data_IF_741064185084
#
_entry.id   IF_741064185084
#
_cell.length_a   1.000
_cell.length_b   1.000
_cell.length_c   1.000
_cell.angle_alpha   90.00
_cell.angle_beta   90.00
_cell.angle_gamma   90.00
#
_symmetry.space_group_name_H-M   'P 1'
#
loop_
_entity.id
_entity.type
_entity.pdbx_description
1 polymer ?
#
# COMPACT_ATOMS: atom_id res chain seq x y z
N UNK A 1 12.42 -18.12 9.88
CA UNK A 1 12.25 -16.76 9.13
C UNK A 1 10.84 -17.68 8.00
N UNK A 2 10.03 -16.77 7.84
CA UNK A 2 9.11 -17.14 7.13
C UNK A 2 9.07 -17.19 5.66
N UNK A 3 9.10 -17.51 4.34
CA UNK A 3 9.33 -17.09 3.39
C UNK A 3 8.09 -16.13 3.06
N UNK A 4 8.96 -14.65 2.20
CA UNK A 4 7.66 -13.40 1.81
C UNK A 4 6.67 -13.76 1.25
N UNK A 5 5.87 -13.43 1.72
CA UNK A 5 4.38 -13.84 0.71
C UNK A 5 4.15 -12.24 -0.27
N UNK A 6 4.68 -12.72 -1.58
CA UNK A 6 4.22 -11.80 -3.04
C UNK A 6 3.40 -11.63 -3.44
N UNK A 7 2.65 -10.40 -3.54
CA UNK A 7 1.35 -10.75 -3.51
C UNK A 7 1.24 -8.99 -5.11
N UNK A 8 0.48 -9.27 -5.88
CA UNK A 8 0.26 -7.75 -6.73
C UNK A 8 -1.30 -7.70 -6.85
N UNK A 9 -1.65 -6.24 -6.58
CA UNK A 9 -2.81 -6.04 -7.24
C UNK A 9 -3.02 -5.07 -8.18
N UNK A 10 -3.99 -4.92 -8.83
CA UNK A 10 -4.53 -3.54 -9.78
C UNK A 10 -5.36 -2.25 -8.23
N UNK A 11 -4.64 -1.01 -8.60
CA UNK A 11 -5.56 -0.26 -8.12
C UNK A 11 -5.85 0.53 -8.14
N UNK A 12 -6.66 1.06 -9.10
CA UNK A 12 -7.19 2.55 -10.23
C UNK A 12 -6.83 2.50 -11.59
N UNK A 13 -6.03 1.63 -12.00
CA UNK A 13 -4.92 1.45 -13.29
C UNK A 13 -3.74 1.36 -12.47
N UNK A 14 -3.37 1.26 -11.19
CA UNK A 14 -1.98 1.47 -10.69
C UNK A 14 -1.67 0.00 -10.16
N UNK A 15 -0.67 -0.66 -10.77
CA UNK A 15 -0.23 -2.37 -10.35
C UNK A 15 0.71 -1.53 -9.34
N UNK A 16 0.55 -2.32 -8.02
CA UNK A 16 0.75 -2.16 -6.52
C UNK A 16 1.36 -3.73 -6.30
N UNK A 17 2.80 -3.78 -6.14
CA UNK A 17 3.37 -5.12 -5.30
C UNK A 17 3.40 -4.29 -3.99
N UNK A 18 3.11 -5.40 -3.58
CA UNK A 18 3.02 -5.83 -2.09
C UNK A 18 4.07 -7.27 -1.50
N UNK A 19 5.08 -6.71 -0.60
CA UNK A 19 5.96 -7.97 0.14
C UNK A 19 5.48 -7.98 1.67
N UNK A 20 5.14 -9.07 1.70
CA UNK A 20 4.44 -8.93 3.30
C UNK A 20 5.67 -9.92 3.99
N UNK A 21 6.28 -9.96 4.95
CA UNK A 21 7.07 -10.71 5.88
C UNK A 21 6.74 -10.77 7.05
N UNK A 22 6.47 -11.54 7.69
CA UNK A 22 5.75 -12.16 9.06
C UNK A 22 7.15 -12.15 9.99
N UNK A 23 6.68 -11.65 11.23
CA UNK A 23 7.60 -11.43 12.21
C UNK A 23 9.01 -11.89 11.74
N UNK A 24 9.25 -10.55 11.05
CA UNK A 24 11.00 -10.28 10.33
C UNK A 24 12.12 -9.73 11.59
N UNK A 25 12.99 -10.57 11.28
CA UNK A 25 13.73 -10.24 12.65
C UNK A 25 13.56 -11.00 13.85
N UNK A 26 13.05 -12.02 14.06
CA UNK A 26 12.05 -12.53 15.29
C UNK A 26 11.81 -11.59 16.43
N UNK A 27 10.65 -10.66 15.69
CA UNK A 27 9.89 -9.37 16.23
C UNK A 27 8.67 -9.79 16.81
N UNK A 28 7.97 -9.23 17.22
CA UNK A 28 6.73 -9.39 17.32
C UNK A 28 5.87 -7.98 16.30
N UNK A 29 6.14 -7.89 15.14
CA UNK A 29 5.46 -6.92 14.03
C UNK A 29 6.09 -8.05 12.83
N UNK A 30 5.41 -7.29 11.68
CA UNK A 30 4.91 -7.76 10.79
C UNK A 30 5.71 -6.49 9.98
N UNK A 31 6.30 -6.94 8.56
CA UNK A 31 6.90 -6.00 8.02
C UNK A 31 6.07 -6.14 6.41
N UNK A 32 5.61 -5.26 5.81
CA UNK A 32 4.75 -4.93 5.02
C UNK A 32 5.44 -4.03 3.70
N UNK A 33 6.02 -4.30 2.79
CA UNK A 33 7.25 -3.68 1.85
C UNK A 33 5.61 -3.29 0.28
N UNK A 34 5.30 -2.24 0.08
CA UNK A 34 4.51 -1.85 -1.04
C UNK A 34 5.32 -0.98 -1.92
N UNK A 35 5.26 -1.03 -3.27
CA UNK A 35 5.87 -0.71 -4.10
C UNK A 35 4.77 -0.99 -5.45
N UNK A 36 4.82 1.07 -6.16
CA UNK A 36 4.15 0.59 -7.04
C UNK A 36 4.74 0.63 -8.36
N UNK A 37 4.57 0.71 -9.35
CA UNK A 37 4.90 0.17 -11.16
C UNK A 37 5.30 1.93 -10.87
N UNK A 38 6.50 2.52 -11.56
CA UNK A 38 6.31 3.87 -12.12
C UNK A 38 6.53 5.05 -11.22
N UNK A 39 7.04 4.23 -10.14
CA UNK A 39 6.80 5.43 -8.62
C UNK A 39 5.43 6.13 -8.61
N UNK A 40 4.36 5.39 -8.83
CA UNK A 40 3.02 6.50 -9.12
C UNK A 40 2.79 6.55 -7.64
N UNK A 41 2.18 7.78 -8.08
CA UNK A 41 1.64 7.83 -6.48
C UNK A 41 0.23 7.91 -6.18
N UNK A 42 0.22 7.01 -4.82
CA UNK A 42 -1.06 6.57 -4.45
C UNK A 42 -1.29 7.32 -2.75
N UNK A 43 -2.18 6.57 -2.30
CA UNK A 43 -2.62 8.07 -1.13
C UNK A 43 -1.50 7.67 0.44
N UNK A 44 -0.97 6.41 0.10
CA UNK A 44 0.01 6.19 1.37
C UNK A 44 1.58 6.73 1.20
N UNK A 45 1.67 6.68 -0.66
CA UNK A 45 3.00 7.13 -0.56
C UNK A 45 2.95 7.95 -2.00
N UNK A 46 4.34 9.03 -1.68
CA UNK A 46 4.63 9.95 -2.95
C UNK A 46 5.60 9.72 -4.08
N UNK A 47 6.31 8.64 -3.56
CA UNK A 47 7.26 7.84 -3.99
C UNK A 47 6.81 6.73 -4.81
N UNK A 48 6.28 5.91 -4.39
CA UNK A 48 5.61 4.99 -4.88
C UNK A 48 6.12 3.81 -4.41
N UNK A 49 7.03 3.92 -3.20
CA UNK A 49 7.83 3.29 -2.13
C UNK A 49 6.89 3.42 -0.74
N UNK A 50 6.27 2.56 0.06
CA UNK A 50 6.14 2.42 1.75
C UNK A 50 6.64 1.34 2.07
N UNK A 51 7.49 1.31 2.99
CA UNK A 51 7.83 0.32 3.86
C UNK A 51 6.76 0.61 5.57
N UNK A 52 6.22 -0.32 5.71
CA UNK A 52 5.33 -0.49 7.14
C UNK A 52 5.39 -1.41 8.01
N UNK A 53 5.47 -0.81 9.20
CA UNK A 53 5.42 -2.31 10.52
C UNK A 53 3.69 -2.23 10.92
N UNK A 54 3.41 -3.52 11.09
CA UNK A 54 2.08 -3.71 12.17
C UNK A 54 2.21 -4.96 12.66
N UNK A 55 2.06 -4.73 13.85
CA UNK A 55 1.69 -5.88 14.75
C UNK A 55 1.48 -7.35 14.43
N UNK A 56 1.90 -8.09 14.85
CA UNK A 56 1.56 -9.57 14.00
C UNK A 56 0.21 -10.19 14.64
N UNK A 57 -0.26 -10.77 13.19
CA UNK A 57 -1.92 -11.04 13.29
C UNK A 57 -3.03 -10.14 12.54
N UNK A 58 -2.47 -8.75 12.44
CA UNK A 58 -3.05 -7.93 12.00
C UNK A 58 -3.60 -8.03 10.48
N UNK A 59 -2.38 -8.38 10.17
CA UNK A 59 -2.66 -8.72 8.73
C UNK A 59 -3.42 -9.59 7.86
N UNK A 60 -3.58 -11.01 8.85
CA UNK A 60 -3.99 -11.79 8.54
C UNK A 60 -5.38 -11.68 9.15
N UNK A 61 -6.10 -10.97 10.04
CA UNK A 61 -7.27 -10.80 10.20
C UNK A 61 -7.84 -10.34 9.30
N UNK A 62 -7.19 -9.49 8.68
CA UNK A 62 -7.75 -8.20 7.40
C UNK A 62 -8.25 -9.37 6.35
N UNK A 63 -7.58 -10.79 6.47
CA UNK A 63 -7.64 -11.45 4.80
C UNK A 63 -6.45 -11.57 4.58
N UNK A 64 -5.16 -11.05 4.70
CA UNK A 64 -4.01 -10.76 3.99
C UNK A 64 -3.59 -10.05 3.40
N UNK A 65 -2.45 -9.69 3.15
CA UNK A 65 -1.21 -8.58 2.71
C UNK A 65 -2.58 -7.42 1.39
N UNK A 66 -2.97 -8.28 0.37
CA UNK A 66 -3.82 -7.43 -0.35
C UNK A 66 -5.00 -6.92 0.39
N UNK A 67 -5.57 -7.32 0.92
CA UNK A 67 -7.24 -7.22 1.29
C UNK A 67 -6.47 -5.82 2.71
N UNK A 68 -5.73 -5.95 3.50
CA UNK A 68 -5.28 -4.91 4.32
C UNK A 68 -4.54 -3.56 3.47
N UNK A 69 -4.06 -3.75 2.34
CA UNK A 69 -3.61 -2.79 1.74
C UNK A 69 -4.48 -1.69 1.11
N UNK A 70 -5.58 -2.92 0.08
CA UNK A 70 -6.81 -2.50 -0.40
C UNK A 70 -7.68 -1.07 0.80
N UNK A 71 -7.80 -1.92 1.74
CA UNK A 71 -9.07 -1.30 2.53
C UNK A 71 -8.09 -0.21 3.31
N UNK A 72 -6.67 -0.16 3.45
CA UNK A 72 -5.86 0.83 3.84
C UNK A 72 -5.72 1.79 2.69
N UNK A 73 -5.27 1.60 1.22
CA UNK A 73 -5.66 2.24 -0.02
C UNK A 73 -7.53 3.18 -0.01
N UNK A 74 -7.99 2.71 0.18
CA UNK A 74 -9.30 2.95 -0.08
C UNK A 74 -9.83 4.28 1.35
N UNK A 75 -9.42 3.41 2.81
CA UNK A 75 -9.09 4.65 3.92
C UNK A 75 -8.49 6.21 3.35
N UNK A 76 -7.30 5.92 2.77
CA UNK A 76 -6.76 7.63 2.45
C UNK A 76 -7.19 8.00 1.67
N UNK A 77 -7.97 7.13 0.09
CA UNK A 77 -8.42 7.96 -0.46
C UNK A 77 -9.51 8.47 -0.54
N UNK A 78 -10.20 8.11 0.45
CA UNK A 78 -11.47 8.81 0.90
C UNK A 78 -11.19 10.45 1.51
N UNK A 79 -9.83 10.33 2.16
CA UNK A 79 -9.95 11.82 2.66
C UNK A 79 -9.54 13.17 1.50
N UNK A 80 -10.34 13.97 2.11
CA UNK A 80 -10.44 15.24 1.22
C UNK A 80 -9.12 15.83 0.62
N UNK A 81 -8.14 15.60 1.68
CA UNK A 81 -6.81 15.97 0.84
C UNK A 81 -6.38 15.30 -0.23
N UNK A 82 -6.42 13.92 -0.21
CA UNK A 82 -6.41 13.33 -1.61
C UNK A 82 -7.28 13.26 -2.51
N UNK A 83 -9.06 13.58 -2.22
CA UNK A 83 -9.69 14.23 -3.03
C UNK A 83 -9.03 15.02 -4.36
N UNK A 84 -8.88 16.16 -3.29
CA UNK A 84 -8.33 17.39 -3.88
C UNK A 84 -7.13 16.99 -4.24
N UNK A 85 -5.84 16.32 -4.16
CA UNK A 85 -4.37 16.47 -4.99
C UNK A 85 -4.70 15.61 -5.99
N UNK A 86 -6.05 14.11 -6.24
CA UNK A 86 -6.20 13.73 -7.25
C UNK A 86 -6.65 14.57 -8.16
N UNK A 87 -7.32 15.28 -7.94
CA UNK A 87 -8.76 16.52 -9.13
C UNK A 87 -7.45 17.30 -9.37
N UNK A 88 -6.02 17.76 -8.45
CA UNK A 88 -5.40 18.56 -8.91
C UNK A 88 -4.07 17.99 -10.15
N UNK A 89 -4.18 16.79 -10.01
CA UNK A 89 -3.17 16.00 -10.59
C UNK A 89 -3.85 15.90 -11.95
N UNK A 90 -5.27 15.72 -12.23
CA UNK A 90 -5.69 15.83 -13.51
C UNK A 90 -5.75 16.93 -13.97
N UNK A 91 -6.20 18.27 -13.25
CA UNK A 91 -6.05 19.30 -13.75
C UNK A 91 -4.54 20.22 -14.50
N UNK A 92 -3.47 19.17 -13.65
CA UNK A 92 -2.29 20.06 -14.41
C UNK A 92 -2.21 19.31 -15.38
N UNK A 93 -2.73 18.16 -15.90
CA UNK A 93 -2.72 17.68 -17.29
C UNK A 93 -3.25 18.70 -18.49
N UNK A 94 -3.87 19.67 -18.17
CA UNK A 94 -4.70 20.42 -19.05
C UNK A 94 -3.71 21.18 -20.03
N UNK A 95 -2.58 21.97 -19.92
CA UNK A 95 -1.58 22.89 -20.93
C UNK A 95 -0.51 22.46 -20.51
#
# INVERSE_FOLDING_TARGET
MSAPITSQLDWRGVTICIVFRKRRWNSDFDHLEITTMNDAQIPITETGYRSHFSPDGIVEEYGGPEAYVLAWLDHKADSEAWKKREESSRQMSLF
#
